data_IF_092390140913
#
_entry.id   IF_092390140913
#
_cell.length_a   1.000
_cell.length_b   1.000
_cell.length_c   1.000
_cell.angle_alpha   90.00
_cell.angle_beta   90.00
_cell.angle_gamma   90.00
#
_symmetry.space_group_name_H-M   'P 1'
#
loop_
_entity.id
_entity.type
_entity.pdbx_description
1 polymer ?
#
# COMPACT_ATOMS: atom_id res chain seq x y z
N UNK A 1 -1.77 9.80 27.45
CA UNK A 1 -1.39 10.43 26.06
C UNK A 1 -1.00 9.34 24.85
N UNK A 2 -0.18 8.44 25.42
CA UNK A 2 0.49 7.42 23.71
C UNK A 2 -0.67 6.47 23.90
N UNK A 3 -1.36 6.42 24.63
CA UNK A 3 -3.00 5.47 24.33
C UNK A 3 -3.65 5.95 23.07
N UNK A 4 -3.26 7.52 22.88
CA UNK A 4 -4.49 7.92 21.35
C UNK A 4 -3.61 7.20 19.88
N UNK A 5 -2.50 7.05 20.12
CA UNK A 5 -2.07 6.57 19.19
C UNK A 5 -1.77 5.02 18.63
N UNK A 6 -2.86 3.96 19.18
CA UNK A 6 -3.45 3.03 19.09
C UNK A 6 -5.02 3.35 18.08
N UNK A 7 -5.75 4.71 18.38
CA UNK A 7 -6.50 4.92 17.26
C UNK A 7 -5.97 4.73 15.84
N UNK A 8 -4.80 5.39 15.75
CA UNK A 8 -4.46 5.44 14.13
C UNK A 8 -4.60 4.13 13.61
N UNK A 9 -3.19 3.04 14.09
CA UNK A 9 -3.64 1.44 14.12
C UNK A 9 -5.02 1.04 13.85
N UNK A 10 -5.84 0.85 15.01
CA UNK A 10 -7.28 0.43 14.84
C UNK A 10 -8.04 1.10 13.51
N UNK A 11 -7.82 2.32 13.51
CA UNK A 11 -8.53 3.08 11.86
C UNK A 11 -7.91 2.32 10.67
N UNK A 12 -6.57 1.69 10.63
CA UNK A 12 -5.80 1.29 9.54
C UNK A 12 -7.09 -0.26 9.08
N UNK A 13 -7.29 -0.45 10.34
CA UNK A 13 -7.81 -2.20 10.52
C UNK A 13 -9.70 -1.71 10.28
N UNK A 14 -10.12 -0.89 10.76
CA UNK A 14 -11.60 -0.45 10.71
C UNK A 14 -11.78 -0.30 8.64
N UNK A 15 -10.44 0.79 8.36
CA UNK A 15 -10.86 1.49 6.82
C UNK A 15 -11.09 -0.04 5.57
N UNK A 16 -9.87 -0.91 6.08
CA UNK A 16 -9.76 -2.43 5.20
C UNK A 16 -11.59 -2.96 5.62
N UNK A 17 -11.97 -3.19 7.04
CA UNK A 17 -13.38 -3.79 7.14
C UNK A 17 -14.23 -3.13 6.32
N UNK A 18 -14.34 -1.97 6.58
CA UNK A 18 -15.47 -1.14 6.04
C UNK A 18 -15.68 -0.71 5.00
N UNK A 19 -14.62 -1.01 4.20
CA UNK A 19 -14.34 -1.28 2.68
C UNK A 19 -15.28 -2.38 1.94
N UNK A 20 -14.87 -3.26 2.42
CA UNK A 20 -14.73 -4.72 2.52
C UNK A 20 -16.91 -4.67 2.66
N UNK A 21 -17.57 -4.90 3.51
CA UNK A 21 -18.43 -4.48 4.38
C UNK A 21 -19.23 -3.75 3.47
N UNK A 22 -19.18 -2.27 3.23
CA UNK A 22 -19.67 -1.73 2.55
C UNK A 22 -20.05 -2.13 0.97
N UNK A 23 -18.93 -2.25 0.52
CA UNK A 23 -18.82 -3.12 -1.08
C UNK A 23 -20.00 -4.21 -1.02
N UNK A 24 -19.62 -5.09 0.05
CA UNK A 24 -20.28 -6.61 -0.32
C UNK A 24 -21.77 -6.08 -0.63
N UNK A 25 -22.25 -5.45 0.67
CA UNK A 25 -23.45 -5.10 1.04
C UNK A 25 -24.26 -4.09 0.40
N UNK A 26 -23.85 -3.16 -0.23
CA UNK A 26 -23.78 -2.61 -1.65
C UNK A 26 -24.29 -2.77 -2.95
N UNK A 27 -23.25 -3.69 -3.11
CA UNK A 27 -23.53 -4.45 -4.78
C UNK A 27 -23.43 -6.06 -4.72
N UNK A 28 -23.58 -6.54 -3.55
CA UNK A 28 -24.16 -8.07 -3.30
C UNK A 28 -23.24 -8.92 -4.87
N UNK A 29 -21.71 -8.41 -4.86
CA UNK A 29 -21.66 -9.41 -5.72
C UNK A 29 -20.44 -10.57 -4.51
N UNK A 30 -19.79 -11.40 -5.97
CA UNK A 30 -19.45 -12.83 -4.71
C UNK A 30 -18.42 -12.41 -3.66
N UNK A 31 -18.27 -12.75 -2.50
CA UNK A 31 -17.04 -12.61 -1.26
C UNK A 31 -15.38 -13.30 -2.50
N UNK A 32 -15.82 -14.30 -3.17
CA UNK A 32 -14.64 -14.49 -3.75
C UNK A 32 -13.69 -13.47 -4.01
N UNK A 33 -14.16 -12.57 -4.71
CA UNK A 33 -13.36 -11.65 -5.22
C UNK A 33 -12.46 -10.52 -4.49
N UNK A 34 -13.20 -10.56 -3.26
CA UNK A 34 -11.95 -9.73 -2.29
C UNK A 34 -11.03 -10.89 -1.66
N UNK A 35 -11.84 -12.18 -1.78
CA UNK A 35 -10.22 -13.47 -1.33
C UNK A 35 -9.48 -13.27 -2.52
N UNK A 36 -9.60 -13.30 -3.75
CA UNK A 36 -8.45 -13.33 -5.15
C UNK A 36 -7.95 -12.02 -4.90
N UNK A 37 -8.48 -10.98 -4.47
CA UNK A 37 -7.74 -9.46 -4.31
C UNK A 37 -6.55 -9.81 -2.76
N UNK A 38 -7.36 -10.39 -1.95
CA UNK A 38 -6.27 -10.70 -0.58
C UNK A 38 -5.66 -11.42 -1.00
N UNK A 39 -5.20 -12.43 -1.79
CA UNK A 39 -4.30 -13.67 -2.04
C UNK A 39 -3.33 -13.04 -2.93
N UNK A 40 -3.37 -12.23 -3.89
CA UNK A 40 -3.20 -11.56 -4.81
C UNK A 40 -2.20 -10.74 -4.34
N UNK A 41 -2.41 -9.84 -2.96
CA UNK A 41 -1.64 -8.99 -2.37
C UNK A 41 -0.60 -9.94 -1.87
N UNK A 42 -1.13 -11.00 -0.85
CA UNK A 42 -0.33 -11.56 -0.11
C UNK A 42 0.97 -12.42 -0.47
N UNK A 43 0.51 -13.23 -2.46
CA UNK A 43 1.48 -13.64 -3.04
C UNK A 43 2.54 -12.30 -3.37
N UNK A 44 1.73 -11.34 -3.99
CA UNK A 44 2.82 -10.18 -4.16
C UNK A 44 4.03 -9.90 -3.38
N UNK A 45 3.37 -9.01 -2.06
CA UNK A 45 4.04 -9.08 -1.37
C UNK A 45 5.06 -9.71 -0.72
N UNK A 46 4.88 -11.46 -0.62
CA UNK A 46 5.72 -12.32 -0.48
C UNK A 46 6.40 -12.22 -1.16
N UNK A 47 6.70 -12.32 -2.49
CA UNK A 47 7.52 -12.69 -3.77
C UNK A 47 8.58 -11.10 -3.55
N UNK A 48 7.91 -9.81 -3.51
CA UNK A 48 8.92 -8.49 -3.52
C UNK A 48 9.62 -8.82 -1.81
N UNK A 49 9.04 -8.89 -1.18
CA UNK A 49 10.04 -9.19 0.40
C UNK A 49 10.95 -10.05 0.22
N UNK A 50 11.05 -11.49 -0.53
CA UNK A 50 12.06 -12.08 -0.87
C UNK A 50 13.05 -11.38 -1.65
N UNK A 51 12.41 -11.12 -3.23
CA UNK A 51 13.10 -10.54 -3.69
C UNK A 51 14.15 -9.04 -2.94
N UNK A 52 13.27 -8.68 -2.36
CA UNK A 52 13.98 -7.40 -1.69
C UNK A 52 15.23 -8.02 -0.60
N UNK A 53 15.16 -9.19 0.25
CA UNK A 53 16.06 -9.76 1.20
C UNK A 53 17.00 -10.61 0.23
N UNK A 54 17.21 -10.95 -0.75
CA UNK A 54 18.18 -11.76 -1.68
C UNK A 54 18.84 -10.79 -2.49
N UNK A 55 18.16 -9.81 -3.22
CA UNK A 55 18.99 -8.71 -3.96
C UNK A 55 19.16 -7.42 -3.91
N UNK A 56 17.49 -6.99 -3.51
CA UNK A 56 17.89 -5.22 -3.36
C UNK A 56 19.04 -5.20 -2.13
N UNK A 57 19.12 -5.84 -1.20
CA UNK A 57 20.06 -5.26 0.11
C UNK A 57 21.67 -5.09 -0.26
N UNK A 58 21.89 -6.20 -1.53
CA UNK A 58 23.27 -5.73 -2.07
C UNK A 58 23.11 -4.50 -3.12
N UNK A 59 22.00 -4.25 -3.54
CA UNK A 59 22.15 -3.25 -4.76
C UNK A 59 22.22 -2.04 -3.95
N UNK A 60 21.52 -1.86 -3.17
CA UNK A 60 21.18 -0.71 -1.93
C UNK A 60 22.89 -0.50 -1.73
N UNK A 61 23.60 -1.60 -0.88
CA UNK A 61 24.84 -1.38 -0.21
C UNK A 61 25.65 -0.52 -1.27
N UNK A 62 25.41 -1.30 -2.55
CA UNK A 62 26.80 -1.06 -3.73
C UNK A 62 26.49 0.01 -4.47
N UNK A 63 25.22 0.92 -4.43
CA UNK A 63 24.54 2.43 -4.70
C UNK A 63 24.89 3.43 -4.02
N UNK A 64 25.25 2.84 -2.59
CA UNK A 64 25.68 4.02 -1.63
C UNK A 64 26.98 4.05 -1.83
N UNK A 65 27.85 2.87 -1.71
CA UNK A 65 29.05 2.78 -1.91
C UNK A 65 29.88 3.62 -2.72
N UNK A 66 29.35 3.65 -3.95
CA UNK A 66 29.85 4.22 -5.22
C UNK A 66 29.49 5.42 -5.67
N UNK A 67 28.11 5.82 -5.10
CA UNK A 67 27.70 7.07 -5.76
C UNK A 67 27.50 7.89 -4.56
N UNK A 68 27.18 9.58 -5.10
CA UNK A 68 26.80 10.18 -4.01
C UNK A 68 25.43 10.00 -3.79
N UNK A 69 25.11 10.60 -2.43
CA UNK A 69 24.02 10.74 -2.09
C UNK A 69 23.14 11.10 -2.86
N UNK A 70 23.24 11.91 -3.32
CA UNK A 70 22.75 13.07 -4.20
C UNK A 70 21.87 12.07 -5.27
N UNK A 71 22.49 11.32 -5.93
CA UNK A 71 22.62 10.68 -6.92
C UNK A 71 21.69 8.75 -6.33
N UNK A 72 22.71 8.56 -5.57
CA UNK A 72 22.06 6.93 -4.63
C UNK A 72 20.68 6.98 -4.36
N UNK A 73 20.29 8.13 -3.49
CA UNK A 73 18.94 7.87 -3.16
C UNK A 73 17.61 8.45 -3.82
N UNK A 74 17.73 9.17 -4.72
CA UNK A 74 16.87 8.72 -5.94
C UNK A 74 16.46 7.60 -6.36
N UNK A 75 17.73 7.15 -7.00
CA UNK A 75 18.01 5.56 -7.58
C UNK A 75 17.09 4.60 -6.97
N UNK A 76 17.68 4.57 -5.17
CA UNK A 76 17.10 3.56 -4.69
C UNK A 76 15.15 3.77 -4.45
N UNK A 77 14.98 5.37 -4.41
CA UNK A 77 13.63 5.33 -4.14
C UNK A 77 12.92 4.71 -5.57
N UNK A 78 13.23 5.17 -6.34
CA UNK A 78 13.05 4.52 -8.13
C UNK A 78 12.38 3.29 -7.83
N UNK A 79 14.06 2.74 -7.80
CA UNK A 79 13.54 1.04 -7.60
C UNK A 79 12.94 0.69 -7.04
N UNK A 80 12.59 0.89 -5.44
CA UNK A 80 11.87 0.67 -4.56
C UNK A 80 10.11 0.84 -5.41
N UNK A 81 9.55 1.51 -5.95
CA UNK A 81 9.00 1.71 -6.15
C UNK A 81 8.85 1.07 -7.43
N UNK A 82 9.60 0.87 -8.48
CA UNK A 82 9.60 -0.24 -9.70
C UNK A 82 9.71 -1.48 -9.16
N UNK A 83 9.85 -2.24 -8.01
CA UNK A 83 9.57 -2.96 -7.06
C UNK A 83 8.05 -3.69 -7.65
N UNK A 84 7.61 -2.72 -6.68
CA UNK A 84 6.08 -2.10 -6.42
C UNK A 84 5.09 -2.63 -7.77
N UNK A 85 5.92 -1.90 -8.85
CA UNK A 85 5.46 -1.84 -10.13
C UNK A 85 5.06 -3.39 -10.91
N UNK A 86 6.38 -4.16 -10.30
CA UNK A 86 7.00 -5.68 -10.67
C UNK A 86 6.21 -6.41 -10.43
N UNK A 87 6.07 -6.67 -8.66
CA UNK A 87 5.36 -7.54 -8.13
C UNK A 87 4.08 -7.25 -7.89
N UNK A 88 3.56 -6.48 -7.76
CA UNK A 88 2.04 -6.07 -7.21
C UNK A 88 1.38 -6.15 -8.77
N UNK A 89 1.54 -4.88 -9.56
CA UNK A 89 1.00 -4.81 -10.88
C UNK A 89 1.54 -6.23 -11.85
N UNK A 90 2.24 -7.04 -12.01
CA UNK A 90 3.10 -7.95 -12.68
C UNK A 90 2.18 -9.42 -12.00
N UNK A 91 2.05 -9.34 -10.95
CA UNK A 91 1.24 -10.82 -9.67
C UNK A 91 -0.20 -10.42 -10.10
N UNK A 92 -0.96 -8.92 -10.27
CA UNK A 92 -2.33 -8.94 -10.63
C UNK A 92 -2.44 -9.13 -11.65
N UNK A 93 -1.44 -9.06 -12.88
CA UNK A 93 -1.36 -9.10 -14.57
C UNK A 93 -1.63 -10.75 -14.48
N UNK A 94 -0.76 -11.73 -14.33
CA UNK A 94 -0.68 -12.77 -13.86
C UNK A 94 -1.78 -13.68 -13.19
N UNK A 95 -3.12 -13.05 -12.29
CA UNK A 95 -4.14 -13.55 -12.12
C UNK A 95 -5.01 -13.05 -12.59
N UNK A 96 -4.94 -11.98 -13.67
CA UNK A 96 -6.00 -11.17 -14.41
C UNK A 96 -6.10 -12.44 -15.67
N UNK A 97 -5.17 -13.43 -16.06
CA UNK A 97 -5.35 -14.18 -17.19
C UNK A 97 -6.39 -15.47 -16.49
N UNK A 98 -6.72 -15.57 -15.40
CA UNK A 98 -7.83 -16.49 -14.70
C UNK A 98 -8.85 -16.12 -14.64
N UNK A 99 -9.89 -17.19 -15.48
CA UNK A 99 -11.03 -16.77 -16.29
C UNK A 99 -12.07 -16.05 -15.49
N UNK A 100 -12.37 -16.36 -14.44
CA UNK A 100 -13.17 -15.94 -13.28
C UNK A 100 -12.62 -14.09 -13.13
N UNK A 101 -11.39 -13.81 -12.89
CA UNK A 101 -10.66 -12.64 -12.81
C UNK A 101 -11.15 -11.30 -14.24
N UNK A 102 -10.81 -12.76 -15.32
CA UNK A 102 -10.61 -12.15 -16.58
C UNK A 102 -12.04 -11.53 -17.05
N UNK A 103 -13.05 -12.35 -16.77
CA UNK A 103 -14.82 -12.09 -16.77
C UNK A 103 -15.37 -11.39 -16.01
N UNK A 104 -14.44 -10.58 -15.19
CA UNK A 104 -15.26 -9.84 -13.60
C UNK A 104 -15.96 -8.78 -14.12
N UNK A 105 -17.50 -8.25 -13.82
CA UNK A 105 -17.80 -7.12 -14.45
C UNK A 105 -17.20 -6.19 -13.23
N UNK A 106 -17.78 -4.51 -13.26
CA UNK A 106 -17.00 -3.35 -13.11
C UNK A 106 -17.61 -3.69 -11.33
N UNK A 107 -18.18 -3.82 -10.87
CA UNK A 107 -18.24 -4.03 -9.44
C UNK A 107 -17.79 -5.05 -8.50
N UNK A 108 -17.48 -6.35 -9.72
CA UNK A 108 -16.54 -7.62 -9.22
C UNK A 108 -15.25 -6.99 -9.23
N UNK A 109 -14.55 -6.34 -10.18
CA UNK A 109 -13.27 -5.89 -10.70
C UNK A 109 -12.49 -4.77 -9.43
N UNK A 110 -13.96 -3.98 -8.59
CA UNK A 110 -13.53 -3.08 -7.65
C UNK A 110 -13.62 -4.04 -6.51
N UNK A 111 -14.18 -5.05 -6.33
CA UNK A 111 -14.55 -6.07 -5.26
C UNK A 111 -13.04 -6.52 -4.93
N UNK A 112 -12.15 -6.81 -6.36
CA UNK A 112 -11.32 -7.60 -6.37
C UNK A 112 -9.95 -6.37 -5.95
N UNK A 113 -10.19 -5.39 -6.49
CA UNK A 113 -9.19 -4.34 -5.72
C UNK A 113 -9.48 -3.76 -4.36
N UNK A 114 -10.60 -3.81 -3.91
CA UNK A 114 -10.56 -3.26 -2.16
C UNK A 114 -10.23 -5.07 -1.32
N UNK A 115 -10.38 -5.76 -1.86
CA UNK A 115 -9.55 -7.28 -1.12
C UNK A 115 -8.12 -6.98 -1.50
N UNK A 116 -7.49 -6.20 -2.41
CA UNK A 116 -5.66 -6.33 -2.40
C UNK A 116 -5.45 -5.21 -1.44
N UNK A 117 -6.51 -3.77 -1.31
CA UNK A 117 -6.13 -3.05 -0.73
C UNK A 117 -6.38 -3.20 1.29
N UNK A 118 -7.35 -3.90 0.78
CA UNK A 118 -7.80 -4.25 2.61
C UNK A 118 -7.49 -5.40 3.26
N UNK A 119 -6.37 -6.22 2.60
CA UNK A 119 -5.59 -7.16 3.59
C UNK A 119 -4.22 -6.56 3.49
N UNK A 120 -4.07 -5.43 2.79
CA UNK A 120 -3.00 -4.67 3.47
C UNK A 120 -3.32 -3.85 4.65
N UNK A 121 -3.99 -2.96 4.66
CA UNK A 121 -4.65 -2.24 5.58
C UNK A 121 -4.87 -2.86 6.74
N UNK A 122 -5.29 -4.02 6.94
CA UNK A 122 -5.38 -5.23 8.06
C UNK A 122 -4.66 -5.57 8.80
N UNK A 123 -3.59 -6.03 7.85
CA UNK A 123 -2.36 -6.81 8.12
C UNK A 123 -1.68 -5.61 8.87
N UNK A 124 -1.16 -4.37 8.00
CA UNK A 124 -0.11 -3.32 8.94
C UNK A 124 -0.76 -2.79 9.61
N UNK A 125 -2.21 -2.56 10.00
CA UNK A 125 -3.01 -1.70 11.18
C UNK A 125 -2.75 -3.41 12.45
N UNK A 126 -2.83 -4.32 12.34
CA UNK A 126 -2.79 -5.43 13.51
C UNK A 126 -0.98 -5.57 13.83
N UNK A 127 -0.51 -5.65 12.95
CA UNK A 127 1.48 -5.44 13.16
C UNK A 127 1.44 -4.18 13.84
N UNK A 128 1.41 -3.01 13.61
CA UNK A 128 2.04 -1.43 13.90
C UNK A 128 1.01 -1.54 15.64
N UNK A 129 -0.73 -2.25 15.48
CA UNK A 129 -0.96 -2.22 16.75
C UNK A 129 -0.19 -3.59 18.09
N UNK A 130 0.17 -4.74 17.48
CA UNK A 130 0.56 -5.32 18.44
C UNK A 130 1.74 -4.85 18.97
N UNK A 131 2.56 -4.31 17.67
CA UNK A 131 4.15 -3.60 18.32
C UNK A 131 3.95 -3.05 19.12
N UNK A 132 3.04 -1.82 19.16
CA UNK A 132 2.61 -1.09 19.79
C UNK A 132 2.24 -1.09 21.18
N UNK A 133 1.28 -2.50 21.28
CA UNK A 133 1.01 -2.93 22.66
C UNK A 133 1.82 -3.64 23.65
N UNK A 134 2.51 -4.46 22.73
CA UNK A 134 3.81 -5.30 23.03
C UNK A 134 5.05 -4.20 24.14
N UNK A 135 5.08 -3.08 23.20
CA UNK A 135 6.01 -2.09 24.04
C UNK A 135 5.84 -1.57 25.28
N UNK A 136 3.84 -1.02 25.11
CA UNK A 136 3.71 -0.55 26.34
C UNK A 136 3.50 -1.48 27.71
N UNK A 137 2.82 -3.04 27.31
CA UNK A 137 2.00 -3.71 28.32
C UNK A 137 3.20 -4.52 28.44
N UNK A 138 4.45 -4.71 27.74
CA UNK A 138 5.74 -6.16 27.89
C UNK A 138 6.86 -5.41 27.62
N UNK A 139 7.54 -4.04 28.03
CA UNK A 139 8.49 -3.50 27.51
C UNK A 139 10.11 -4.42 28.37
N UNK A 140 9.54 -5.17 29.10
CA UNK A 140 10.59 -6.04 29.85
C UNK A 140 11.15 -7.39 28.40
N UNK A 141 10.11 -7.83 28.09
CA UNK A 141 9.89 -9.12 27.30
C UNK A 141 10.48 -8.90 26.12
N UNK A 142 10.99 -7.75 25.57
CA UNK A 142 11.67 -6.88 24.27
C UNK A 142 13.10 -6.99 24.23
N UNK A 143 13.71 -7.10 23.22
CA UNK A 143 15.40 -6.87 23.06
C UNK A 143 15.46 -5.49 23.64
N UNK A 144 17.04 -5.16 24.28
CA UNK A 144 17.26 -4.02 25.62
C UNK A 144 17.67 -2.84 24.41
N UNK A 145 16.93 -1.66 24.89
CA UNK A 145 16.53 -0.84 23.81
C UNK A 145 15.90 -0.66 22.87
N UNK A 146 14.99 -1.94 22.23
CA UNK A 146 13.88 -1.49 21.40
C UNK A 146 12.83 -0.51 21.83
N UNK A 147 12.11 -0.52 23.11
CA UNK A 147 11.37 -0.31 23.65
C UNK A 147 11.40 1.50 23.49
N UNK A 148 12.61 1.62 23.79
CA UNK A 148 13.10 3.28 23.80
C UNK A 148 13.25 3.94 22.60
N UNK A 149 13.95 2.95 21.57
CA UNK A 149 13.91 3.44 20.05
C UNK A 149 12.30 3.59 19.45
N UNK A 150 11.68 2.62 19.92
CA UNK A 150 10.17 2.69 19.77
C UNK A 150 9.58 3.41 19.76
N UNK A 151 9.25 4.32 21.19
CA UNK A 151 8.75 5.34 22.28
C UNK A 151 9.82 6.37 21.32
N UNK A 152 10.76 6.76 21.14
CA UNK A 152 11.47 7.71 20.46
C UNK A 152 10.97 8.12 19.30
N UNK A 153 10.72 7.20 18.46
CA UNK A 153 10.06 7.39 16.52
C UNK A 153 8.93 7.76 17.04
N UNK A 154 8.20 7.41 17.75
CA UNK A 154 6.50 7.84 17.84
C UNK A 154 6.03 9.37 17.52
N UNK A 155 5.21 9.38 16.38
CA UNK A 155 4.75 10.33 15.81
C UNK A 155 3.67 11.35 16.62
N UNK A 156 4.42 12.36 16.75
CA UNK A 156 3.22 13.34 17.07
C UNK A 156 1.65 12.97 17.76
N UNK A 157 1.08 13.41 18.98
CA UNK A 157 -0.41 12.45 19.11
C UNK A 157 -1.40 13.24 18.24
N UNK A 158 -0.88 14.35 17.66
CA UNK A 158 -1.68 15.26 16.46
C UNK A 158 -1.59 14.70 15.28
N UNK A 159 -1.29 13.47 15.16
CA UNK A 159 -1.17 13.11 13.70
C UNK A 159 -1.35 11.69 13.91
N UNK A 160 -2.57 11.44 14.79
CA UNK A 160 -3.03 10.03 14.93
C UNK A 160 -3.94 9.61 14.39
N UNK A 161 -4.79 10.36 12.86
CA UNK A 161 -5.59 10.49 12.18
C UNK A 161 -4.52 10.56 10.69
N UNK A 162 -3.73 10.75 10.70
CA UNK A 162 -2.75 10.32 9.44
C UNK A 162 -2.60 8.68 8.95
N UNK A 163 -2.34 7.76 9.50
CA UNK A 163 -3.04 6.47 9.18
C UNK A 163 -3.90 6.14 8.34
N UNK A 164 -4.84 6.72 9.27
CA UNK A 164 -6.23 6.39 8.62
C UNK A 164 -6.78 7.44 7.06
N UNK A 165 -5.71 8.61 6.52
CA UNK A 165 -6.01 9.54 5.11
C UNK A 165 -5.07 8.83 5.04
N UNK A 166 -4.33 8.34 4.87
CA UNK A 166 -3.11 7.35 4.04
C UNK A 166 -4.14 5.92 3.74
N UNK A 167 -4.73 5.43 4.49
CA UNK A 167 -5.21 3.54 4.18
C UNK A 167 -6.35 3.96 3.76
N UNK A 168 -7.04 5.12 3.34
CA UNK A 168 -8.01 5.53 2.66
C UNK A 168 -8.07 5.86 1.10
N UNK A 169 -6.90 6.73 1.34
CA UNK A 169 -6.40 7.31 -0.01
C UNK A 169 -5.22 5.52 -0.74
N UNK A 170 -4.88 5.11 0.01
CA UNK A 170 -4.29 3.63 -0.74
C UNK A 170 -5.24 2.85 -0.82
N UNK A 171 -6.45 2.56 -0.33
CA UNK A 171 -7.69 1.82 -0.89
C UNK A 171 -7.94 2.54 -2.37
N UNK A 172 -7.89 3.71 -2.71
CA UNK A 172 -8.28 4.07 -4.04
C UNK A 172 -7.35 3.73 -4.99
N UNK A 173 -6.11 3.87 -4.43
CA UNK A 173 -4.77 3.33 -5.60
C UNK A 173 -4.80 2.01 -5.66
N UNK A 174 -5.06 1.18 -4.71
CA UNK A 174 -5.26 -0.46 -5.27
C UNK A 174 -6.39 -0.90 -5.95
N UNK A 175 -7.91 -0.03 -5.50
CA UNK A 175 -8.82 -0.51 -6.98
C UNK A 175 -8.85 0.26 -7.43
N UNK A 176 -7.94 1.64 -8.28
CA UNK A 176 -7.99 2.09 -9.42
C UNK A 176 -6.55 1.08 -10.04
N UNK A 177 -5.66 0.84 -9.32
CA UNK A 177 -4.45 0.34 -10.03
C UNK A 177 -4.86 -1.62 -10.63
N UNK A 178 -5.75 -1.91 -9.92
CA UNK A 178 -6.63 -3.51 -10.39
C UNK A 178 -7.21 -3.17 -11.26
N UNK A 179 -8.16 -2.67 -11.16
CA UNK A 179 -9.29 -2.19 -12.25
C UNK A 179 -8.38 -1.98 -13.35
N UNK A 180 -7.30 -1.36 -13.84
CA UNK A 180 -6.59 -0.91 -14.53
C UNK A 180 -6.28 -2.09 -15.52
N UNK A 181 -5.64 -3.05 -14.85
CA UNK A 181 -5.06 -4.12 -14.95
C UNK A 181 -5.98 -5.50 -15.64
N UNK A 182 -7.05 -5.09 -14.89
CA UNK A 182 -7.79 -6.57 -15.06
C UNK A 182 -8.75 -5.84 -16.45
N UNK A 183 -8.84 -4.81 -16.80
CA UNK A 183 -9.16 -3.90 -18.13
C UNK A 183 -8.48 -4.06 -18.95
N UNK A 184 -7.40 -3.74 -18.72
CA UNK A 184 -6.23 -4.60 -19.80
C UNK A 184 -6.11 -6.06 -20.60
N UNK A 185 -6.57 -7.02 -19.56
CA UNK A 185 -6.55 -8.04 -20.09
C UNK A 185 -7.88 -8.40 -20.60
N UNK A 186 -8.97 -7.52 -20.03
CA UNK A 186 -10.01 -8.38 -20.65
C UNK A 186 -10.57 -7.62 -22.25
N UNK A 187 -9.81 -6.37 -22.47
CA UNK A 187 -9.95 -5.30 -23.72
C UNK A 187 -8.77 -5.84 -24.43
N UNK A 188 -7.70 -6.49 -24.06
CA UNK A 188 -6.39 -6.96 -24.62
C UNK A 188 -5.65 -5.35 -25.34
N UNK A 189 -5.75 -4.93 -24.21
CA UNK A 189 -4.73 -3.38 -24.36
C UNK A 189 -4.15 -3.00 -23.40
N UNK A 190 -2.61 -3.25 -23.21
CA UNK A 190 -1.67 -3.49 -22.37
C UNK A 190 -1.40 -1.52 -21.86
N UNK A 191 -1.84 -0.63 -22.86
CA UNK A 191 -1.84 0.41 -22.48
C UNK A 191 -1.94 0.82 -20.69
N UNK A 192 -3.59 0.27 -20.76
CA UNK A 192 -3.98 0.08 -19.53
C UNK A 192 -2.83 -1.01 -18.07
N UNK A 193 -2.58 -1.91 -18.46
CA UNK A 193 -1.39 -1.94 -17.36
C UNK A 193 0.03 -1.17 -17.51
N UNK A 194 0.24 -0.52 -18.44
CA UNK A 194 1.35 0.42 -18.30
C UNK A 194 0.92 1.78 -17.48
N UNK A 195 -0.09 2.34 -17.68
CA UNK A 195 -0.89 3.28 -16.66
C UNK A 195 -0.65 2.87 -15.10
N UNK A 196 -0.91 1.87 -14.75
CA UNK A 196 -1.19 1.39 -13.72
C UNK A 196 0.47 1.02 -12.74
N UNK A 197 1.32 0.53 -13.98
CA UNK A 197 2.45 0.09 -13.12
C UNK A 197 3.34 1.47 -13.11
N UNK A 198 3.25 2.50 -14.01
CA UNK A 198 3.80 3.67 -13.66
C UNK A 198 2.83 4.12 -12.64
N UNK A 199 1.86 4.11 -12.00
CA UNK A 199 0.84 5.00 -11.25
C UNK A 199 1.29 4.28 -9.89
N UNK A 200 1.65 3.23 -9.71
CA UNK A 200 1.65 2.24 -8.64
C UNK A 200 3.17 2.30 -8.20
N UNK A 201 4.32 2.73 -9.40
CA UNK A 201 5.80 3.01 -9.66
C UNK A 201 5.62 4.43 -8.71
N UNK A 202 5.18 5.18 -9.48
CA UNK A 202 5.33 6.91 -8.31
C UNK A 202 4.84 7.11 -7.03
N UNK A 203 3.75 6.14 -6.79
CA UNK A 203 3.73 5.92 -5.21
C UNK A 203 4.27 5.57 -4.35
N UNK A 204 4.51 4.60 -4.91
CA UNK A 204 5.92 3.42 -4.07
C UNK A 204 7.20 4.14 -3.86
N UNK A 205 7.45 4.59 -4.76
CA UNK A 205 8.85 5.62 -5.19
C UNK A 205 8.81 6.74 -3.93
N UNK A 206 7.49 7.57 -3.77
CA UNK A 206 7.09 8.49 -3.26
C UNK A 206 6.97 7.94 -1.56
N UNK A 207 6.62 7.02 -1.55
CA UNK A 207 6.83 6.46 0.34
C UNK A 207 8.51 5.57 0.10
N UNK A 208 8.85 5.69 -0.67
CA UNK A 208 10.70 4.99 -0.03
C UNK A 208 11.54 6.19 -0.15
N UNK A 209 10.89 7.20 -0.56
CA UNK A 209 11.83 8.92 -0.57
C UNK A 209 11.66 8.90 0.88
N UNK A 210 10.36 8.75 1.73
CA UNK A 210 10.17 9.12 3.03
C UNK A 210 10.75 8.15 4.13
N UNK A 211 10.70 7.26 3.85
CA UNK A 211 11.46 5.81 4.31
C UNK A 211 12.65 5.79 4.72
N UNK A 212 13.33 6.00 3.47
CA UNK A 212 15.20 5.97 3.20
C UNK A 212 15.81 7.36 3.81
N UNK A 213 15.08 8.21 3.69
CA UNK A 213 15.58 9.67 3.87
C UNK A 213 15.66 10.14 5.37
N UNK A 214 14.80 9.16 5.91
CA UNK A 214 14.87 9.32 7.46
C UNK A 214 13.68 10.60 7.53
N UNK A 215 13.04 10.84 7.08
CA UNK A 215 12.28 12.26 7.39
C UNK A 215 11.06 11.98 8.35
N UNK A 216 10.77 10.90 8.09
CA UNK A 216 9.65 10.51 9.00
C UNK A 216 9.65 10.38 10.55
N UNK A 217 11.03 9.98 10.87
CA UNK A 217 11.54 9.58 12.21
C UNK A 217 12.06 11.62 12.40
N UNK A 218 12.13 12.38 12.18
CA UNK A 218 12.56 13.55 12.13
C UNK A 218 12.06 14.35 11.56
N UNK A 219 10.27 14.09 10.96
CA UNK A 219 9.56 15.29 10.55
C UNK A 219 8.59 15.96 11.94
N UNK A 220 8.38 17.09 11.91
CA UNK A 220 7.80 18.04 12.43
C UNK A 220 6.36 17.55 11.74
N UNK A 221 4.93 17.87 12.44
CA UNK A 221 3.48 17.71 12.19
C UNK A 221 3.04 18.09 10.97
N UNK A 222 3.90 19.25 10.47
CA UNK A 222 3.55 19.74 8.86
C UNK A 222 3.96 18.93 8.30
N UNK A 223 5.38 18.58 8.00
CA UNK A 223 5.22 17.62 7.19
C UNK A 223 5.16 16.45 6.92
N UNK A 224 4.84 15.91 7.77
CA UNK A 224 3.75 14.56 8.56
C UNK A 224 2.57 14.57 8.04
N UNK A 225 1.88 15.73 8.00
CA UNK A 225 0.31 16.11 6.79
C UNK A 225 0.63 16.85 5.57
N UNK A 226 2.03 16.80 5.36
CA UNK A 226 2.49 17.21 3.63
C UNK A 226 2.41 16.05 3.04
N UNK A 227 3.19 15.05 3.42
CA UNK A 227 3.44 13.37 3.19
C UNK A 227 1.85 12.91 2.66
N UNK A 228 0.77 12.96 3.96
CA UNK A 228 -0.14 12.32 3.60
C UNK A 228 -1.49 13.25 2.63
N UNK A 229 -1.07 14.49 2.72
CA UNK A 229 -1.93 15.14 1.59
C UNK A 229 -1.68 14.86 -0.10
N UNK A 230 -0.18 14.49 -0.16
CA UNK A 230 0.31 13.97 -1.18
C UNK A 230 -0.40 12.16 -1.91
N UNK A 231 -0.41 11.55 -0.61
CA UNK A 231 -1.03 10.43 -0.91
C UNK A 231 -2.11 10.72 -1.24
N UNK A 232 -3.30 11.29 -0.58
CA UNK A 232 -4.47 11.97 -0.58
C UNK A 232 -5.18 12.33 -1.98
N UNK A 233 -3.97 12.92 -2.56
CA UNK A 233 -3.90 13.18 -4.19
C UNK A 233 -4.29 12.28 -5.28
N UNK A 234 -3.00 11.52 -4.73
CA UNK A 234 -2.77 10.22 -5.66
C UNK A 234 -3.84 9.47 -5.14
N UNK A 235 -4.60 9.15 -4.19
CA UNK A 235 -5.78 8.52 -4.41
C UNK A 235 -6.97 9.04 -4.98
N UNK A 236 -7.34 10.68 -4.91
CA UNK A 236 -7.83 11.29 -5.58
C UNK A 236 -7.38 10.98 -6.87
N UNK A 237 -6.73 11.00 -7.76
CA UNK A 237 -6.74 10.03 -8.96
C UNK A 237 -6.82 8.83 -9.21
N UNK A 238 -6.93 8.18 -8.30
CA UNK A 238 -7.13 6.74 -8.54
C UNK A 238 -9.06 6.80 -8.62
N UNK A 239 -9.41 7.49 -8.04
CA UNK A 239 -11.17 7.82 -7.92
C UNK A 239 -11.54 8.30 -9.60
N UNK A 240 -10.65 9.53 -9.84
CA UNK A 240 -11.03 9.77 -11.29
C UNK A 240 -10.88 8.33 -12.67
N UNK A 241 -9.76 7.56 -11.93
CA UNK A 241 -9.32 6.64 -13.16
C UNK A 241 -10.91 5.66 -13.17
N UNK A 242 -11.13 5.40 -11.98
CA UNK A 242 -12.01 4.57 -11.80
C UNK A 242 -13.48 4.88 -12.06
N UNK A 243 -13.95 6.75 -12.25
CA UNK A 243 -14.91 6.88 -12.75
C UNK A 243 -15.17 6.66 -14.52
N UNK A 244 -13.81 6.97 -15.22
CA UNK A 244 -13.31 6.68 -16.40
C UNK A 244 -13.15 5.45 -16.95
N UNK A 245 -12.93 4.62 -15.82
CA UNK A 245 -12.96 3.05 -16.73
C UNK A 245 -14.01 2.51 -16.69
N UNK A 246 -15.43 2.57 -15.97
CA UNK A 246 -16.43 3.04 -15.90
C UNK A 246 -17.23 2.05 -16.85
N UNK A 247 -16.89 2.92 -18.13
CA UNK A 247 -17.70 3.57 -19.14
C UNK A 247 -17.43 1.87 -20.49
N UNK A 248 -16.08 1.20 -19.79
CA UNK A 248 -15.42 0.05 -20.50
C UNK A 248 -15.91 -1.38 -19.98
N UNK A 249 -16.54 -1.35 -19.17
CA UNK A 249 -17.50 -2.61 -18.62
C UNK A 249 -19.31 -2.57 -18.91
N UNK A 250 -19.34 -3.55 -19.63
CA UNK A 250 -20.87 -3.13 -20.20
C UNK A 250 -21.55 -4.41 -19.12
#
# INVERSE_FOLDING_TARGET
MRYILTLGHIGMILVGIAFILYWYYKKKISFKFFLWGSLVWIVAVFLKFAFARLVSKELITFLRDHLSSFLSEPIIWIYTGILTGIFECGIILLFSFIKRIKESNYDESIGFGIGFGSVEAIILGFSALITFLMVLLFPEKLPNGFAEQLLSSLPHPSTVFGPIIERISAMFIHISSSVLIITSVKLKKQGWFWISFIYKTIVDSYAAYFLYSKKLERMNVTGYYLFEFTILLLGVIGIFILIKLKKFFK
#
